data_IF_900988377651
#
_entry.id   IF_900988377651
#
_cell.length_a   1.000
_cell.length_b   1.000
_cell.length_c   1.000
_cell.angle_alpha   90.00
_cell.angle_beta   90.00
_cell.angle_gamma   90.00
#
_symmetry.space_group_name_H-M   'P 1'
#
loop_
_entity.id
_entity.type
_entity.pdbx_description
1 polymer ?
#
# COMPACT_ATOMS: atom_id res chain seq x y z
N UNK A 1 19.70 21.94 13.41
CA UNK A 1 18.64 21.06 13.51
C UNK A 1 19.06 20.44 11.79
N UNK A 2 19.20 19.60 11.52
CA UNK A 2 18.93 19.04 9.77
C UNK A 2 17.30 18.61 9.67
N UNK A 3 17.07 19.66 8.77
CA UNK A 3 15.46 19.32 8.04
C UNK A 3 16.19 17.86 7.44
N UNK A 4 15.10 16.55 8.30
CA UNK A 4 15.37 15.52 7.42
C UNK A 4 14.22 15.92 5.77
N UNK A 5 14.26 15.94 5.25
CA UNK A 5 13.67 15.79 3.88
C UNK A 5 13.10 14.33 3.87
N UNK A 6 12.05 14.02 4.20
CA UNK A 6 11.53 13.00 4.28
C UNK A 6 11.60 12.33 2.81
N UNK A 7 12.28 11.47 1.76
CA UNK A 7 11.60 11.30 0.31
C UNK A 7 10.28 10.40 0.69
N UNK A 8 9.02 10.86 -0.69
CA UNK A 8 7.65 10.70 -0.73
C UNK A 8 8.15 9.08 -1.50
N UNK A 9 7.57 7.85 -0.54
CA UNK A 9 8.11 6.14 -1.23
C UNK A 9 6.97 6.18 -2.43
N UNK A 10 7.76 5.76 -3.20
CA UNK A 10 6.71 5.54 -4.61
C UNK A 10 5.39 4.53 -4.39
N UNK A 11 4.51 4.52 -5.00
CA UNK A 11 3.18 3.79 -5.54
C UNK A 11 3.72 2.59 -5.34
N UNK A 12 4.96 2.46 -6.50
CA UNK A 12 5.68 1.04 -6.83
C UNK A 12 6.08 0.29 -5.51
N UNK A 13 6.90 1.22 -4.90
CA UNK A 13 7.93 0.66 -3.80
C UNK A 13 6.86 0.35 -2.78
N UNK A 14 5.74 0.97 -2.73
CA UNK A 14 5.12 0.60 -1.16
C UNK A 14 4.02 -0.85 -1.82
N UNK A 15 3.98 -0.72 -2.97
CA UNK A 15 3.30 -2.42 -3.19
C UNK A 15 4.87 -3.24 -3.25
N UNK A 16 5.65 -3.16 -3.31
CA UNK A 16 6.79 -4.30 -3.32
C UNK A 16 7.05 -4.51 -1.67
N UNK A 17 6.59 -3.50 -1.30
CA UNK A 17 7.33 -3.83 0.55
C UNK A 17 5.45 -4.22 1.03
N UNK A 18 4.63 -4.26 0.30
CA UNK A 18 3.38 -4.67 0.96
C UNK A 18 3.72 -6.75 0.19
N UNK A 19 4.12 -6.63 -1.24
CA UNK A 19 4.72 -7.94 -1.16
C UNK A 19 5.65 -8.88 -1.01
N UNK A 20 6.60 -8.54 -0.19
CA UNK A 20 7.49 -8.62 0.46
C UNK A 20 6.60 -9.22 2.13
N UNK A 21 6.31 -8.40 2.50
CA UNK A 21 5.48 -8.91 3.83
C UNK A 21 4.54 -9.73 3.77
N UNK A 22 4.00 -9.88 2.72
CA UNK A 22 2.75 -11.06 2.39
C UNK A 22 3.78 -12.21 2.37
N UNK A 23 4.81 -12.47 1.91
CA UNK A 23 5.40 -13.06 1.25
C UNK A 23 6.20 -13.69 2.99
N UNK A 24 6.78 -13.29 3.29
CA UNK A 24 6.85 -13.59 4.91
C UNK A 24 5.87 -14.01 5.65
N UNK A 25 4.50 -13.46 5.95
CA UNK A 25 3.53 -14.52 6.73
C UNK A 25 3.37 -15.37 5.59
N UNK A 26 3.55 -15.85 4.41
CA UNK A 26 3.48 -17.35 3.68
C UNK A 26 2.46 -17.61 2.56
N UNK A 27 2.47 -16.29 2.23
CA UNK A 27 1.51 -16.09 0.99
C UNK A 27 2.21 -15.95 0.04
N UNK A 28 1.37 -16.72 -1.52
CA UNK A 28 2.71 -17.26 -2.45
C UNK A 28 2.10 -15.92 -3.29
N UNK A 29 3.24 -15.95 -4.69
CA UNK A 29 3.11 -15.28 -5.72
C UNK A 29 1.68 -15.58 -6.26
N UNK A 30 0.90 -16.76 -6.34
CA UNK A 30 -0.59 -16.74 -7.00
C UNK A 30 -1.39 -16.15 -6.20
N UNK A 31 -1.50 -16.33 -4.52
CA UNK A 31 -2.15 -15.54 -3.40
C UNK A 31 -2.20 -14.01 -3.86
N UNK A 32 -1.54 -13.69 -4.29
CA UNK A 32 -1.36 -11.82 -4.53
C UNK A 32 -1.95 -11.09 -5.52
N UNK A 33 -1.93 -12.25 -6.69
CA UNK A 33 -2.53 -11.62 -8.99
C UNK A 33 -3.62 -10.89 -8.43
N UNK A 34 -3.90 -10.09 -9.33
CA UNK A 34 -5.02 -8.95 -9.82
C UNK A 34 -5.41 -8.41 -7.84
N UNK A 35 -4.65 -8.08 -6.96
CA UNK A 35 -4.60 -7.34 -6.28
C UNK A 35 -4.00 -6.12 -6.32
N UNK A 36 -5.30 -5.26 -6.39
CA UNK A 36 -4.88 -3.68 -6.61
C UNK A 36 -4.32 -3.02 -6.01
N UNK A 37 -4.16 -1.68 -5.99
CA UNK A 37 -3.63 -0.69 -4.63
C UNK A 37 -3.81 0.72 -5.24
N UNK A 38 -4.34 1.12 -4.52
CA UNK A 38 -4.95 2.89 -5.08
C UNK A 38 -3.70 3.74 -4.04
N UNK A 39 -3.02 4.81 -4.76
CA UNK A 39 -2.12 5.83 -4.39
C UNK A 39 -2.31 6.80 -5.36
N UNK A 40 -3.09 8.10 -4.30
CA UNK A 40 -3.28 9.18 -4.92
C UNK A 40 -4.57 9.19 -6.13
N UNK A 41 -4.31 9.17 -7.59
CA UNK A 41 -4.80 9.00 -8.35
C UNK A 41 -4.13 7.68 -9.18
N UNK A 42 -3.67 6.84 -8.69
CA UNK A 42 -2.57 6.03 -9.37
C UNK A 42 -3.23 4.23 -8.96
N UNK A 43 -3.62 3.61 -9.94
CA UNK A 43 -3.95 2.43 -9.64
C UNK A 43 -2.82 1.55 -10.27
N UNK A 44 -2.79 0.41 -9.05
CA UNK A 44 -1.38 -0.51 -9.23
C UNK A 44 -2.44 -2.02 -9.15
N UNK A 45 -2.04 -2.94 -10.08
CA UNK A 45 -2.13 -4.16 -10.13
C UNK A 45 -0.90 -4.83 -10.57
N UNK A 46 -0.59 -6.32 -9.57
CA UNK A 46 0.00 -7.42 -9.58
C UNK A 46 -0.74 -8.40 -10.95
N UNK A 47 0.31 -8.02 -11.81
CA UNK A 47 -0.08 -9.13 -12.58
C UNK A 47 -0.14 -10.91 -12.59
N UNK A 48 0.03 -11.38 -13.68
CA UNK A 48 -0.20 -12.93 -13.61
C UNK A 48 1.61 -13.67 -13.29
N UNK A 49 2.43 -12.52 -13.77
CA UNK A 49 3.91 -13.03 -13.82
C UNK A 49 4.48 -12.61 -13.04
N UNK A 50 3.69 -11.59 -11.35
CA UNK A 50 4.15 -11.14 -10.25
C UNK A 50 4.73 -9.67 -9.94
N UNK A 51 4.63 -9.27 -12.07
CA UNK A 51 4.92 -7.90 -12.09
C UNK A 51 3.56 -6.29 -11.85
N UNK A 52 4.60 -5.41 -11.41
CA UNK A 52 3.53 -4.27 -10.77
C UNK A 52 3.20 -3.70 -12.35
N UNK A 53 1.78 -3.18 -12.24
CA UNK A 53 1.47 -2.99 -13.78
C UNK A 53 0.63 -1.47 -13.00
N UNK A 54 0.76 -0.32 -14.04
CA UNK A 54 0.02 0.45 -13.17
C UNK A 54 -1.75 0.52 -14.38
N UNK A 55 -2.58 0.62 -13.95
CA UNK A 55 -3.89 0.85 -14.83
C UNK A 55 -4.34 2.38 -15.06
N UNK A 56 -3.77 3.46 -14.51
CA UNK A 56 -4.44 5.05 -14.68
C UNK A 56 -4.44 5.32 -15.81
N UNK A 57 -6.11 5.51 -16.52
CA UNK A 57 -6.29 6.31 -17.18
C UNK A 57 -7.70 7.41 -16.57
N UNK A 58 -7.01 9.25 -16.12
CA UNK A 58 -8.03 9.63 -15.33
C UNK A 58 -8.28 9.37 -13.96
N UNK A 59 -9.35 10.11 -13.30
CA UNK A 59 -9.87 10.23 -12.30
C UNK A 59 -10.24 8.99 -11.58
N UNK A 60 -9.85 8.45 -10.41
CA UNK A 60 -10.35 7.21 -9.39
C UNK A 60 -11.27 7.81 -8.24
N UNK A 61 -12.25 6.75 -8.53
CA UNK A 61 -13.45 7.09 -7.38
C UNK A 61 -13.50 5.71 -6.71
N UNK A 62 -13.23 5.77 -5.31
CA UNK A 62 -13.74 4.55 -4.81
C UNK A 62 -14.80 4.34 -3.91
N UNK A 63 -15.49 4.18 -3.94
CA UNK A 63 -16.52 3.24 -3.25
C UNK A 63 -16.41 2.34 -2.22
N UNK A 64 -16.71 2.58 -0.53
CA UNK A 64 -16.47 1.33 0.34
C UNK A 64 -18.15 0.39 0.56
N UNK A 65 -17.91 -0.44 0.59
CA UNK A 65 -19.51 -0.84 1.49
C UNK A 65 -19.11 -0.82 2.86
N UNK A 66 -20.17 -0.52 3.30
CA UNK A 66 -20.53 -0.39 5.06
C UNK A 66 -20.18 -1.51 5.34
N UNK A 67 -20.85 -2.82 5.05
CA UNK A 67 -20.49 -4.30 5.44
C UNK A 67 -19.36 -5.17 5.43
N UNK A 68 -18.39 -3.73 4.87
CA UNK A 68 -16.64 -4.34 4.65
C UNK A 68 -15.98 -4.16 5.96
N UNK A 69 -15.26 -4.71 6.98
CA UNK A 69 -14.49 -4.50 8.13
C UNK A 69 -13.33 -3.20 7.39
N UNK A 70 -13.47 -2.06 7.83
CA UNK A 70 -12.49 -1.13 7.31
C UNK A 70 -10.99 -1.83 8.02
N UNK A 71 -10.51 -1.35 7.23
CA UNK A 71 -8.86 -1.83 8.27
C UNK A 71 -8.36 -0.69 9.00
N UNK A 72 -7.86 -1.27 10.17
CA UNK A 72 -7.85 -0.64 11.72
C UNK A 72 -7.00 0.72 11.30
N UNK A 73 -7.53 2.09 11.59
CA UNK A 73 -7.09 3.23 11.27
C UNK A 73 -5.64 3.35 11.93
N UNK A 74 -5.43 2.95 13.10
CA UNK A 74 -4.23 2.49 13.87
C UNK A 74 -3.20 1.66 12.80
N UNK A 75 -3.55 0.82 11.73
CA UNK A 75 -2.53 -0.07 10.66
C UNK A 75 -2.19 0.84 9.50
N UNK A 76 -1.25 0.27 9.54
CA UNK A 76 -0.08 0.48 8.47
C UNK A 76 -0.26 -0.43 7.34
N UNK A 77 -0.71 -0.03 6.04
CA UNK A 77 -1.64 -0.51 5.15
C UNK A 77 -0.52 -1.65 4.62
N UNK A 78 1.17 -0.87 4.17
CA UNK A 78 2.13 -1.55 4.00
C UNK A 78 2.81 -2.45 5.03
N UNK A 79 3.01 -2.69 5.85
CA UNK A 79 3.66 -3.60 6.88
C UNK A 79 2.78 -3.92 8.05
N UNK A 80 1.70 -3.55 8.06
CA UNK A 80 0.77 -3.82 8.82
C UNK A 80 0.74 -3.78 10.55
N UNK A 81 2.12 -2.99 10.48
CA UNK A 81 2.71 -1.77 12.11
C UNK A 81 1.31 -1.70 12.71
N UNK A 82 1.13 -1.62 13.88
CA UNK A 82 0.19 -0.33 14.54
C UNK A 82 1.08 0.67 15.12
N UNK A 83 -0.24 1.84 15.45
CA UNK A 83 0.06 3.25 15.69
C UNK A 83 -0.71 3.39 16.81
N UNK A 84 -0.19 4.70 17.41
CA UNK A 84 -0.94 5.28 18.37
C UNK A 84 -2.11 6.36 17.44
N UNK A 85 -1.49 6.36 16.26
CA UNK A 85 -3.19 7.17 15.61
C UNK A 85 -2.71 7.03 13.79
N UNK A 86 -4.16 7.25 13.55
CA UNK A 86 -3.92 6.92 11.72
C UNK A 86 -3.11 7.75 11.03
N UNK A 87 -2.74 9.28 11.68
CA UNK A 87 -1.92 10.22 11.16
C UNK A 87 -0.07 8.94 11.06
N UNK A 88 0.20 8.93 12.08
CA UNK A 88 1.32 8.02 12.06
C UNK A 88 1.13 6.72 11.32
N UNK A 89 0.18 6.48 11.24
CA UNK A 89 0.21 4.59 10.37
C UNK A 89 0.25 5.05 9.07
N UNK A 90 -0.30 6.08 8.59
CA UNK A 90 -0.48 6.29 6.94
C UNK A 90 1.18 6.61 7.14
N UNK A 91 1.88 7.33 7.76
CA UNK A 91 2.66 7.84 7.60
C UNK A 91 4.00 6.83 7.47
N UNK A 92 4.04 5.85 8.36
CA UNK A 92 4.81 4.48 8.04
C UNK A 92 6.13 4.23 6.67
N UNK A 93 5.27 3.53 5.71
CA UNK A 93 5.66 3.52 5.01
C UNK A 93 5.92 4.55 3.75
N UNK A 94 4.94 5.24 3.98
CA UNK A 94 4.73 6.66 2.96
C UNK A 94 5.95 7.33 2.57
N UNK A 95 6.72 7.70 3.86
CA UNK A 95 7.80 8.91 3.89
C UNK A 95 8.84 7.49 4.68
N UNK A 96 10.61 7.29 3.16
CA UNK A 96 11.55 7.35 3.72
C UNK A 96 12.26 8.23 4.48
N UNK A 97 13.49 8.22 5.42
CA UNK A 97 14.09 9.16 5.94
C UNK A 97 15.73 8.91 4.97
#
# INVERSE_FOLDING_TARGET
>A
MRMMTREMTSAEELVRKWMMNQQEIGRTTEDMKHTRFVYGSRIMEIGEDGTIRERSEGDVIIFRSPEQPQPPAHLCRCCSMEYDTEKDALQCCAYLD
#
